data_IF_094620310616
#
_entry.id   IF_094620310616
#
_cell.length_a   1.000
_cell.length_b   1.000
_cell.length_c   1.000
_cell.angle_alpha   90.00
_cell.angle_beta   90.00
_cell.angle_gamma   90.00
#
_symmetry.space_group_name_H-M   'P 1'
#
loop_
_entity.id
_entity.type
_entity.pdbx_description
1 polymer ?
#
# COMPACT_ATOMS: atom_id res chain seq x y z
N UNK A 1 -7.27 61.50 -2.50
CA UNK A 1 -6.86 60.48 -3.21
C UNK A 1 -5.64 60.68 -2.96
N UNK A 2 -5.22 59.17 -1.82
CA UNK A 2 -6.30 57.86 -2.03
C UNK A 2 -4.79 56.99 -3.14
N UNK A 3 -4.08 56.91 -2.73
CA UNK A 3 -3.33 56.53 -3.64
C UNK A 3 -1.83 56.11 -2.43
N UNK A 4 -2.08 55.00 -1.81
CA UNK A 4 -1.31 54.64 -0.63
C UNK A 4 -2.07 53.44 0.59
N UNK A 5 -2.67 51.95 -0.59
CA UNK A 5 -2.97 50.87 0.59
C UNK A 5 -3.36 50.02 -0.50
N UNK A 6 -2.57 49.27 -1.00
CA UNK A 6 -3.14 48.05 -2.08
C UNK A 6 -1.75 47.45 -2.55
N UNK A 7 -0.88 47.34 -1.66
CA UNK A 7 0.13 46.08 -1.77
C UNK A 7 0.66 45.59 -0.59
N UNK A 8 -0.12 44.65 -0.12
CA UNK A 8 0.08 43.82 1.89
C UNK A 8 -1.13 43.25 1.76
N UNK A 9 -1.88 42.40 0.88
CA UNK A 9 -2.55 40.79 1.12
C UNK A 9 -2.60 40.07 -0.23
N UNK A 10 -1.52 39.35 -0.47
CA UNK A 10 -2.05 37.97 -0.56
C UNK A 10 -0.86 36.93 -0.30
N UNK A 11 -0.72 37.08 1.86
CA UNK A 11 0.07 36.31 2.49
C UNK A 11 -0.84 35.21 3.33
N UNK A 12 -1.91 35.26 3.17
CA UNK A 12 -2.75 34.69 4.38
C UNK A 12 -3.91 34.17 3.82
N UNK A 13 -4.04 33.74 2.69
CA UNK A 13 -5.06 32.60 2.21
C UNK A 13 -4.15 31.23 1.05
N UNK A 14 -2.98 31.18 2.17
CA UNK A 14 -3.38 29.49 1.77
C UNK A 14 -3.56 28.80 3.24
N UNK A 15 -4.54 29.57 3.74
CA UNK A 15 -5.68 28.55 5.01
C UNK A 15 -5.40 26.87 4.69
N UNK A 16 -4.32 26.35 5.08
CA UNK A 16 -4.36 24.97 5.00
C UNK A 16 -5.95 24.33 5.14
N UNK A 17 -6.37 24.09 3.95
CA UNK A 17 -7.49 23.35 3.89
C UNK A 17 -7.29 21.84 4.87
N UNK A 18 -7.34 22.25 6.51
CA UNK A 18 -8.20 20.77 7.11
C UNK A 18 -9.00 20.17 5.80
N UNK A 19 -8.25 19.08 5.25
CA UNK A 19 -9.28 18.20 4.49
C UNK A 19 -10.01 17.59 5.37
N UNK A 20 -11.63 17.23 5.38
CA UNK A 20 -12.71 17.40 5.92
C UNK A 20 -12.37 15.36 6.49
N UNK A 21 -11.48 15.24 6.92
CA UNK A 21 -10.95 13.79 7.22
C UNK A 21 -11.82 13.12 7.97
N UNK A 22 -12.63 11.63 7.91
CA UNK A 22 -12.85 11.23 9.04
C UNK A 22 -12.30 11.19 10.05
N UNK A 23 -12.82 11.30 11.64
CA UNK A 23 -11.98 11.18 12.31
C UNK A 23 -11.21 9.63 12.21
N UNK A 24 -10.24 9.68 13.56
CA UNK A 24 -9.37 8.71 13.32
C UNK A 24 -9.22 7.93 14.95
N UNK A 25 -9.17 6.84 14.96
CA UNK A 25 -9.17 6.33 16.24
C UNK A 25 -8.33 4.92 17.17
N UNK A 26 -7.89 5.09 18.15
CA UNK A 26 -6.96 4.07 18.05
C UNK A 26 -8.32 2.70 18.26
N UNK A 27 -8.01 1.86 18.40
CA UNK A 27 -8.45 0.38 18.84
C UNK A 27 -8.71 0.32 20.31
N UNK A 28 -7.90 0.77 21.00
CA UNK A 28 -8.18 1.10 22.73
C UNK A 28 -9.11 2.06 22.94
N UNK A 29 -9.61 2.98 22.28
CA UNK A 29 -10.36 3.64 22.95
C UNK A 29 -11.75 3.04 22.54
N UNK A 30 -12.24 2.70 24.39
CA UNK A 30 -13.99 2.36 24.27
C UNK A 30 -15.26 3.02 23.90
N UNK A 31 -15.28 3.96 22.76
CA UNK A 31 -15.98 4.37 23.02
C UNK A 31 -17.10 3.73 21.29
N UNK A 32 -16.12 2.75 20.98
CA UNK A 32 -16.78 1.98 20.02
C UNK A 32 -17.42 0.96 20.36
N UNK A 33 -18.55 0.90 19.88
CA UNK A 33 -19.62 -0.15 19.62
C UNK A 33 -20.21 -0.29 18.13
N UNK A 34 -19.69 -2.29 18.03
CA UNK A 34 -20.22 -2.06 16.77
C UNK A 34 -21.68 -1.50 16.12
N UNK A 35 -22.59 -1.86 17.41
CA UNK A 35 -24.21 -1.95 16.88
C UNK A 35 -24.28 -0.64 16.62
N UNK A 36 -23.02 0.52 16.27
CA UNK A 36 -23.67 1.90 15.47
C UNK A 36 -22.94 2.09 14.27
N UNK A 37 -22.53 0.78 13.04
CA UNK A 37 -22.42 0.66 12.18
C UNK A 37 -23.06 -0.37 11.23
N UNK A 38 -23.65 -0.13 10.05
CA UNK A 38 -23.98 -0.77 9.24
C UNK A 38 -22.81 -1.68 8.61
N UNK A 39 -21.50 -0.95 7.92
CA UNK A 39 -20.78 -1.79 7.65
C UNK A 39 -19.23 -2.07 8.08
N UNK A 40 -18.75 -2.88 7.90
CA UNK A 40 -16.87 -2.79 8.94
C UNK A 40 -16.25 -3.08 7.76
N UNK A 41 -15.38 -2.30 7.28
CA UNK A 41 -14.25 -2.28 5.77
C UNK A 41 -13.09 -3.14 6.93
N UNK A 42 -11.98 -4.21 6.47
CA UNK A 42 -10.75 -4.74 6.93
C UNK A 42 -9.77 -4.27 5.86
N UNK A 43 -9.02 -3.59 6.65
CA UNK A 43 -7.96 -2.71 5.70
C UNK A 43 -8.51 -1.74 5.35
N UNK A 44 -6.89 -0.98 5.83
CA UNK A 44 -7.31 0.62 4.30
C UNK A 44 -6.63 0.47 3.53
N UNK A 45 -6.66 -0.75 2.54
CA UNK A 45 -5.34 -0.96 1.45
C UNK A 45 -6.23 -0.03 0.31
N UNK A 46 -5.79 -0.40 -1.19
CA UNK A 46 -6.25 0.14 -2.13
C UNK A 46 -7.89 -0.52 -2.55
N UNK A 47 -8.31 -1.34 -2.12
CA UNK A 47 -9.30 -1.69 -2.29
C UNK A 47 -10.32 -1.21 -1.03
N UNK A 48 -10.19 -0.81 -0.12
CA UNK A 48 -10.68 -0.77 1.34
C UNK A 48 -10.67 0.59 1.74
N UNK A 49 -9.99 1.85 1.40
CA UNK A 49 -9.91 3.10 1.56
C UNK A 49 -11.11 3.45 0.81
N UNK A 50 -10.93 3.34 -1.01
CA UNK A 50 -12.28 3.21 -1.71
C UNK A 50 -13.53 2.64 -1.56
N UNK A 51 -13.98 1.64 -1.17
CA UNK A 51 -15.18 1.16 -0.79
C UNK A 51 -15.66 1.97 0.81
N UNK A 52 -15.10 2.16 1.47
CA UNK A 52 -14.66 2.46 3.18
C UNK A 52 -15.86 4.24 2.10
N UNK A 53 -14.90 5.02 1.95
CA UNK A 53 -15.38 6.44 1.12
C UNK A 53 -16.50 6.54 0.54
N UNK A 54 -16.77 5.08 -0.49
CA UNK A 54 -18.35 4.93 -1.26
C UNK A 54 -19.72 4.40 -0.20
N UNK A 55 -19.34 3.61 0.50
CA UNK A 55 -19.84 3.04 1.80
C UNK A 55 -20.39 4.31 2.45
N UNK A 56 -19.66 4.71 3.13
CA UNK A 56 -19.98 5.81 3.59
C UNK A 56 -20.93 7.10 3.39
N UNK A 57 -20.75 7.20 2.08
CA UNK A 57 -22.33 8.46 1.62
C UNK A 57 -23.59 8.13 2.12
N UNK A 58 -24.09 6.70 2.25
CA UNK A 58 -25.37 6.74 2.60
C UNK A 58 -25.43 5.69 3.71
N UNK A 59 -23.96 5.23 4.28
CA UNK A 59 -24.17 3.93 5.64
C UNK A 59 -23.24 4.46 6.48
N UNK A 60 -23.34 4.10 8.13
CA UNK A 60 -22.47 4.28 8.91
C UNK A 60 -21.65 3.07 9.07
N UNK A 61 -20.21 3.37 8.78
CA UNK A 61 -19.29 2.77 8.54
C UNK A 61 -17.84 2.59 9.50
N UNK A 62 -17.26 1.64 10.03
CA UNK A 62 -16.53 1.70 10.39
C UNK A 62 -15.35 0.85 9.79
N UNK A 63 -14.06 1.49 9.36
CA UNK A 63 -12.85 1.16 9.07
C UNK A 63 -11.73 0.54 9.49
N UNK A 64 -11.51 -1.29 9.63
CA UNK A 64 -10.84 -1.24 10.92
C UNK A 64 -9.33 -1.64 10.06
N UNK A 65 -7.83 -0.66 10.50
CA UNK A 65 -6.78 -0.77 9.77
C UNK A 65 -6.19 -1.58 11.01
N UNK A 66 -5.28 -2.62 10.03
CA UNK A 66 -4.03 -2.93 11.54
C UNK A 66 -2.91 -1.97 11.76
N UNK A 67 -2.42 -1.37 10.58
CA UNK A 67 -1.32 -0.47 11.04
C UNK A 67 -1.88 0.63 11.81
N UNK A 68 -0.62 1.49 12.27
CA UNK A 68 -1.12 3.20 12.30
C UNK A 68 -0.84 4.19 11.31
N UNK A 69 -1.00 5.30 11.63
CA UNK A 69 -0.22 6.38 10.27
C UNK A 69 1.20 6.23 10.59
N UNK A 70 2.24 6.20 9.51
CA UNK A 70 3.31 6.93 8.63
C UNK A 70 4.03 7.61 10.00
N UNK A 71 2.82 8.84 9.76
CA UNK A 71 2.93 10.11 10.32
C UNK A 71 3.08 10.07 12.01
N UNK A 72 2.36 9.14 12.53
CA UNK A 72 2.52 8.82 14.08
C UNK A 72 4.03 8.09 14.70
N UNK A 73 4.01 7.12 13.89
CA UNK A 73 5.47 6.24 13.80
C UNK A 73 6.86 7.35 13.60
N UNK A 74 6.46 8.56 12.56
CA UNK A 74 7.52 9.28 12.45
C UNK A 74 7.55 10.34 14.05
N UNK A 75 7.23 10.43 14.77
CA UNK A 75 6.83 11.58 15.44
C UNK A 75 6.10 12.52 15.67
N UNK A 76 5.27 12.77 14.64
CA UNK A 76 4.42 13.89 14.91
C UNK A 76 3.74 14.28 15.61
N UNK A 77 3.79 14.58 16.28
CA UNK A 77 2.50 15.52 17.56
C UNK A 77 2.01 16.39 17.43
N UNK A 78 1.39 17.28 18.27
CA UNK A 78 -0.15 16.79 18.36
C UNK A 78 -1.64 16.29 17.64
N UNK A 79 -1.74 15.33 17.58
CA UNK A 79 -2.96 14.63 16.50
C UNK A 79 -4.16 14.87 16.78
N UNK A 80 -4.07 16.20 16.01
CA UNK A 80 -5.77 17.18 16.12
C UNK A 80 -5.88 17.23 14.46
N UNK A 81 -4.71 17.61 13.51
CA UNK A 81 -4.84 17.30 12.14
C UNK A 81 -3.70 16.63 11.11
N UNK A 82 -4.27 15.44 11.10
CA UNK A 82 -3.22 14.76 10.31
C UNK A 82 -3.43 14.73 9.01
N UNK A 83 -2.39 15.16 8.53
CA UNK A 83 -2.25 15.89 7.10
C UNK A 83 -1.89 14.37 6.58
N UNK A 84 -2.15 14.31 5.00
CA UNK A 84 -1.73 13.65 4.18
C UNK A 84 -0.68 13.96 3.61
N UNK A 85 -0.21 15.15 4.00
CA UNK A 85 1.30 15.87 3.20
C UNK A 85 1.97 15.14 2.90
N UNK A 86 2.81 14.73 1.92
CA UNK A 86 4.00 13.95 1.72
C UNK A 86 4.87 14.89 2.29
N UNK A 87 5.36 13.99 3.52
CA UNK A 87 6.48 14.21 4.78
C UNK A 87 7.95 13.26 4.14
N UNK A 88 8.87 14.12 3.40
CA UNK A 88 10.11 12.97 3.03
C UNK A 88 10.73 12.20 3.78
N UNK A 89 10.41 11.10 3.35
CA UNK A 89 11.54 10.04 4.21
C UNK A 89 10.10 9.24 4.97
N UNK A 90 9.51 9.63 4.43
CA UNK A 90 7.90 8.87 5.43
C UNK A 90 7.20 8.14 4.78
N UNK A 91 7.25 8.15 3.22
CA UNK A 91 6.55 7.17 2.14
C UNK A 91 8.11 6.50 0.99
N UNK A 92 9.05 5.97 1.79
CA UNK A 92 9.52 5.36 0.78
C UNK A 92 9.53 3.93 0.38
N UNK A 93 8.73 3.95 -0.54
CA UNK A 93 7.80 2.81 -1.73
C UNK A 93 6.97 3.03 -2.42
N UNK A 94 6.92 2.05 -3.54
CA UNK A 94 5.50 2.17 -4.58
C UNK A 94 5.61 2.88 -5.49
N UNK A 95 4.94 2.83 -7.52
CA UNK A 95 4.67 3.63 -7.75
C UNK A 95 3.04 4.60 -8.18
N UNK A 96 2.75 5.22 -6.94
CA UNK A 96 1.30 5.55 -7.22
C UNK A 96 2.08 7.09 -7.52
N UNK A 97 1.93 7.52 -8.12
CA UNK A 97 2.26 9.43 -8.42
C UNK A 97 1.04 9.29 -9.17
N UNK A 98 0.77 10.57 -8.96
CA UNK A 98 0.04 11.38 -10.17
C UNK A 98 0.97 12.52 -11.33
N UNK A 99 0.23 12.94 -12.08
CA UNK A 99 0.99 13.35 -13.21
C UNK A 99 1.70 14.76 -12.49
N UNK A 100 1.66 14.91 -11.58
CA UNK A 100 2.19 16.24 -11.07
C UNK A 100 3.76 15.72 -10.06
N UNK A 101 3.49 14.30 -10.32
CA UNK A 101 4.90 13.55 -9.29
C UNK A 101 4.36 13.97 -7.60
N UNK A 102 2.84 13.36 -7.85
CA UNK A 102 2.74 13.36 -5.98
C UNK A 102 2.28 12.14 -5.97
N UNK A 103 2.97 11.53 -4.74
CA UNK A 103 2.28 10.16 -4.21
C UNK A 103 0.85 10.33 -3.78
N UNK A 104 0.31 8.97 -4.22
CA UNK A 104 -1.12 9.05 -4.05
C UNK A 104 -1.59 8.07 -3.21
N UNK A 105 -1.28 7.37 -2.09
CA UNK A 105 -1.66 6.51 -1.22
C UNK A 105 -3.06 5.96 -1.06
N UNK A 106 -3.38 4.83 -0.69
CA UNK A 106 -5.02 4.62 -1.25
C UNK A 106 -5.81 5.65 -0.04
N UNK A 107 -4.89 5.59 1.25
CA UNK A 107 -5.68 6.42 2.17
C UNK A 107 -6.14 7.81 1.64
N UNK A 108 -5.72 8.68 0.77
CA UNK A 108 -5.76 9.61 0.32
C UNK A 108 -7.57 9.40 -0.52
N UNK A 109 -7.81 8.68 -0.50
CA UNK A 109 -9.09 8.34 -1.23
C UNK A 109 -9.88 8.56 0.02
N UNK A 110 -9.86 8.68 1.37
CA UNK A 110 -10.62 8.87 2.15
C UNK A 110 -10.90 10.47 2.50
N UNK A 111 -10.49 11.54 1.99
CA UNK A 111 -11.16 12.33 1.07
C UNK A 111 -12.21 13.25 1.15
N UNK A 112 -12.64 11.72 0.08
CA UNK A 112 -13.87 11.70 -0.73
C UNK A 112 -15.02 11.21 0.61
N UNK A 113 -14.63 10.55 1.24
CA UNK A 113 -15.63 9.72 2.76
C UNK A 113 -16.44 10.60 2.97
N UNK A 114 -17.69 10.62 3.78
CA UNK A 114 -18.43 11.56 4.65
C UNK A 114 -18.22 11.44 5.50
N UNK A 115 -17.32 12.23 6.27
CA UNK A 115 -16.72 12.09 7.86
C UNK A 115 -17.38 11.66 8.88
N UNK A 116 -18.87 12.65 8.68
CA UNK A 116 -19.71 11.98 9.57
C UNK A 116 -20.41 10.56 9.90
N UNK A 117 -20.16 9.90 8.54
CA UNK A 117 -20.46 8.48 8.45
C UNK A 117 -19.06 7.33 8.39
N UNK A 118 -18.37 7.70 8.60
CA UNK A 118 -17.28 7.21 8.64
C UNK A 118 -16.01 7.11 9.92
N UNK A 119 -15.86 6.51 10.76
CA UNK A 119 -14.90 5.94 11.69
C UNK A 119 -13.70 5.24 10.93
N UNK A 120 -12.80 5.39 11.67
CA UNK A 120 -11.28 4.62 11.24
C UNK A 120 -10.90 4.42 12.88
N UNK A 121 -10.93 2.76 12.50
CA UNK A 121 -9.46 2.77 13.61
C UNK A 121 -8.31 2.10 13.27
N UNK A 122 -7.46 2.57 14.24
CA UNK A 122 -6.41 2.00 14.24
C UNK A 122 -5.77 1.00 14.73
N UNK A 123 -4.78 0.24 14.24
CA UNK A 123 -4.09 -1.18 15.19
C UNK A 123 -4.95 -1.96 15.58
N UNK A 124 -5.78 -2.16 14.85
CA UNK A 124 -7.32 -2.93 14.96
C UNK A 124 -6.92 -4.01 14.12
N UNK A 125 -6.26 -5.32 15.25
CA UNK A 125 -5.94 -6.94 14.51
C UNK A 125 -7.18 -7.76 14.44
N UNK A 126 -7.63 -7.33 13.46
CA UNK A 126 -9.21 -8.49 12.87
C UNK A 126 -8.33 -9.97 12.82
N UNK A 127 -8.78 -10.94 13.79
CA UNK A 127 -8.01 -11.83 14.07
C UNK A 127 -8.71 -13.70 12.81
N UNK A 128 -10.19 -13.51 13.26
CA UNK A 128 -11.09 -14.08 12.34
C UNK A 128 -12.37 -13.59 12.08
N UNK A 129 -12.96 -14.32 11.03
CA UNK A 129 -14.27 -14.26 10.30
C UNK A 129 -15.30 -15.35 11.25
N UNK A 130 -15.93 -15.10 11.69
CA UNK A 130 -17.34 -16.15 12.24
C UNK A 130 -18.35 -16.23 10.94
N UNK A 131 -18.64 -17.16 10.74
CA UNK A 131 -19.89 -17.49 10.01
C UNK A 131 -21.27 -18.18 10.56
N UNK A 132 -22.02 -17.45 10.30
CA UNK A 132 -23.81 -18.25 10.98
C UNK A 132 -24.40 -18.45 10.04
N UNK A 133 -24.51 -19.85 9.53
CA UNK A 133 -24.94 -20.30 8.60
C UNK A 133 -24.64 -20.16 7.26
N UNK A 134 -24.87 -19.99 5.96
CA UNK A 134 -24.22 -19.34 5.14
C UNK A 134 -24.16 -17.77 4.21
N UNK A 135 -24.67 -16.94 5.35
CA UNK A 135 -24.61 -15.23 4.94
C UNK A 135 -24.52 -14.58 5.67
N UNK A 136 -24.41 -14.83 7.38
CA UNK A 136 -24.02 -13.82 8.31
C UNK A 136 -22.32 -13.51 8.96
N UNK A 137 -21.52 -13.07 8.56
CA UNK A 137 -20.37 -12.78 9.15
C UNK A 137 -20.46 -11.79 10.27
N UNK A 138 -19.97 -12.40 11.37
CA UNK A 138 -19.47 -11.23 12.56
C UNK A 138 -17.83 -11.87 12.77
N UNK A 139 -17.32 -11.03 13.43
CA UNK A 139 -15.82 -10.88 13.43
C UNK A 139 -15.55 -10.97 14.91
N UNK A 140 -13.86 -11.43 15.19
CA UNK A 140 -13.10 -11.24 16.25
C UNK A 140 -12.20 -10.71 15.83
N UNK A 141 -11.73 -9.22 16.62
CA UNK A 141 -10.77 -8.49 16.83
C UNK A 141 -9.98 -8.80 17.80
N UNK A 142 -9.09 -8.33 18.46
CA UNK A 142 -8.18 -8.18 19.68
C UNK A 142 -8.01 -6.70 19.58
N UNK A 143 -8.01 -6.09 20.40
CA UNK A 143 -7.03 -4.78 20.50
C UNK A 143 -6.13 -5.39 21.65
N UNK A 144 -4.74 -4.51 22.15
CA UNK A 144 -4.16 -4.53 23.22
C UNK A 144 -4.86 -5.09 24.29
N UNK A 145 -5.98 -4.62 24.48
CA UNK A 145 -6.53 -4.92 25.77
C UNK A 145 -7.06 -6.16 26.29
N UNK A 146 -7.29 -6.56 25.13
CA UNK A 146 -8.56 -8.39 24.77
C UNK A 146 -9.83 -8.10 24.67
N UNK A 147 -9.94 -7.30 23.96
CA UNK A 147 -11.52 -6.88 24.09
C UNK A 147 -12.21 -7.36 23.33
N UNK A 148 -13.63 -8.10 22.34
CA UNK A 148 -14.03 -9.12 21.58
C UNK A 148 -15.07 -8.43 21.44
N UNK A 149 -15.23 -8.03 20.67
CA UNK A 149 -16.67 -7.53 19.99
C UNK A 149 -17.78 -8.86 18.60
N UNK A 150 -18.41 -8.62 18.97
CA UNK A 150 -19.35 -9.60 18.23
C UNK A 150 -21.09 -8.81 17.45
N UNK A 151 -21.28 -9.37 16.24
CA UNK A 151 -22.11 -8.77 15.48
C UNK A 151 -22.26 -9.51 13.84
N UNK A 152 -23.20 -9.36 13.18
CA UNK A 152 -23.52 -9.44 12.10
C UNK A 152 -23.45 -8.53 11.66
N UNK A 153 -22.63 -8.62 10.63
CA UNK A 153 -21.92 -7.57 9.79
C UNK A 153 -21.39 -7.37 8.95
N UNK A 154 -21.47 -6.71 7.20
CA UNK A 154 -21.29 -7.03 6.06
C UNK A 154 -20.05 -6.68 5.90
N UNK A 155 -19.21 -7.79 5.27
CA UNK A 155 -17.16 -6.97 5.51
C UNK A 155 -16.82 -7.56 4.44
N UNK A 156 -15.65 -6.44 3.82
CA UNK A 156 -14.54 -6.72 2.90
C UNK A 156 -13.21 -6.57 3.84
N UNK A 157 -12.78 -7.54 3.46
CA UNK A 157 -10.86 -7.52 3.28
C UNK A 157 -10.73 -7.28 2.22
N UNK A 158 -9.86 -5.91 2.45
CA UNK A 158 -9.17 -5.56 1.06
C UNK A 158 -7.52 -5.29 0.63
N UNK A 159 -6.72 -6.22 1.22
CA UNK A 159 -5.50 -5.98 1.64
C UNK A 159 -4.77 -7.38 0.72
N UNK A 160 -3.72 -7.73 -0.15
CA UNK A 160 -3.00 -9.11 -0.88
C UNK A 160 -2.76 -9.74 -0.30
N UNK A 161 -1.70 -9.98 1.02
CA UNK A 161 -1.74 -10.88 1.74
C UNK A 161 -2.53 -11.07 2.69
N UNK A 162 -3.32 -10.02 3.42
CA UNK A 162 -3.75 -10.25 4.46
C UNK A 162 -5.60 -11.06 3.84
N UNK A 163 -5.80 -10.59 3.17
CA UNK A 163 -7.57 -11.11 2.45
C UNK A 163 -7.21 -12.78 2.48
N UNK A 164 -6.43 -13.85 1.95
CA UNK A 164 -6.64 -14.69 1.95
C UNK A 164 -6.12 -15.44 3.13
N UNK A 165 -4.94 -14.51 3.87
CA UNK A 165 -4.49 -15.02 5.06
C UNK A 165 -5.80 -14.96 6.09
N UNK A 166 -6.85 -14.23 6.30
CA UNK A 166 -7.85 -13.97 7.20
C UNK A 166 -8.69 -14.85 6.49
N UNK A 167 -9.16 -15.02 5.75
CA UNK A 167 -10.05 -16.42 5.15
C UNK A 167 -9.69 -17.72 5.56
N UNK A 168 -8.47 -18.02 4.80
CA UNK A 168 -7.97 -18.92 5.74
C UNK A 168 -8.14 -19.33 7.08
N UNK A 169 -7.06 -18.26 8.11
CA UNK A 169 -7.79 -18.24 9.42
C UNK A 169 -9.13 -18.85 10.01
N UNK A 170 -10.29 -18.33 9.03
CA UNK A 170 -11.35 -18.07 9.27
C UNK A 170 -12.57 -19.39 8.46
N UNK A 171 -11.84 -20.47 8.24
CA UNK A 171 -12.16 -22.10 7.99
C UNK A 171 -12.61 -21.65 6.13
N UNK A 172 -12.49 -20.25 5.74
CA UNK A 172 -12.60 -20.29 3.84
C UNK A 172 -11.30 -20.67 3.22
N UNK A 173 -11.68 -21.61 2.58
CA UNK A 173 -10.34 -21.88 1.67
C UNK A 173 -10.36 -23.59 1.30
N UNK A 174 -9.18 -24.25 0.94
CA UNK A 174 -8.58 -25.43 0.67
C UNK A 174 -9.12 -26.34 1.77
N UNK A 175 -10.21 -26.86 1.67
CA UNK A 175 -10.24 -27.91 2.65
C UNK A 175 -9.47 -28.80 3.07
N UNK A 176 -8.39 -30.08 2.40
CA UNK A 176 -7.00 -30.62 2.35
C UNK A 176 -6.31 -29.38 3.43
N UNK A 177 -6.03 -28.17 3.40
CA UNK A 177 -4.85 -27.00 4.03
C UNK A 177 -5.48 -26.64 4.97
N UNK A 178 -6.55 -26.91 5.39
CA UNK A 178 -7.54 -26.42 6.66
C UNK A 178 -7.24 -27.31 7.55
N UNK A 179 -7.56 -28.54 7.25
CA UNK A 179 -8.35 -29.90 8.10
C UNK A 179 -6.75 -30.00 8.29
N UNK A 180 -5.62 -30.10 8.08
CA UNK A 180 -3.95 -30.76 8.05
C UNK A 180 -3.27 -29.71 9.27
N UNK A 181 -4.37 -27.99 9.33
CA UNK A 181 -3.66 -27.05 10.52
C UNK A 181 -4.91 -27.50 11.48
N UNK A 182 -5.78 -27.80 11.66
CA UNK A 182 -6.85 -28.22 12.45
C UNK A 182 -7.98 -27.33 12.43
N UNK A 183 -8.25 -26.18 11.64
CA UNK A 183 -9.05 -25.61 11.49
C UNK A 183 -10.25 -25.90 10.97
N UNK A 184 -11.37 -25.77 11.76
CA UNK A 184 -12.50 -26.08 11.09
C UNK A 184 -12.68 -25.62 9.56
N UNK A 185 -13.28 -26.06 8.74
CA UNK A 185 -13.46 -25.82 7.34
C UNK A 185 -15.27 -25.31 6.97
N UNK A 186 -14.83 -24.19 7.11
CA UNK A 186 -16.94 -23.18 6.58
C UNK A 186 -16.92 -23.55 5.95
N UNK A 187 -16.24 -22.96 4.28
CA UNK A 187 -16.53 -23.49 2.90
C UNK A 187 -15.25 -23.67 2.65
N UNK A 188 -14.85 -24.75 1.59
CA UNK A 188 -14.12 -24.96 1.11
C UNK A 188 -14.27 -24.83 -0.21
N UNK A 189 -13.15 -23.48 -0.66
CA UNK A 189 -12.89 -22.36 -1.64
C UNK A 189 -11.33 -22.48 -1.99
N UNK A 190 -11.29 -23.50 -2.69
CA UNK A 190 -9.83 -23.90 -3.38
C UNK A 190 -8.91 -22.76 -3.60
N UNK A 191 -9.85 -22.20 -4.05
CA UNK A 191 -8.98 -20.57 -4.65
C UNK A 191 -8.29 -19.76 -4.00
N UNK A 192 -8.51 -19.97 -2.67
CA UNK A 192 -7.88 -18.88 -1.39
C UNK A 192 -6.74 -18.80 -1.69
N UNK A 193 -6.01 -17.92 -1.50
CA UNK A 193 -4.66 -18.19 -1.69
C UNK A 193 -3.79 -18.46 -2.94
N UNK A 194 -3.92 -18.34 -3.73
CA UNK A 194 -4.23 -19.25 -4.95
C UNK A 194 -3.58 -17.82 -5.96
N UNK A 195 -3.34 -17.89 -7.02
CA UNK A 195 -2.85 -16.94 -8.33
C UNK A 195 -1.90 -15.43 -7.60
N UNK A 196 -1.07 -15.74 -6.22
CA UNK A 196 -0.15 -14.53 -5.66
C UNK A 196 0.50 -14.34 -6.86
N UNK A 197 0.22 -13.02 -7.44
CA UNK A 197 1.44 -12.08 -8.39
C UNK A 197 2.32 -11.31 -7.86
N UNK A 198 3.34 -11.34 -7.63
CA UNK A 198 4.38 -9.94 -7.92
C UNK A 198 4.86 -9.61 -8.99
N UNK A 199 5.20 -8.47 -9.44
CA UNK A 199 5.74 -7.84 -10.58
C UNK A 199 7.44 -8.12 -10.32
N UNK A 200 8.07 -8.87 -11.27
CA UNK A 200 9.56 -8.98 -11.00
C UNK A 200 10.47 -7.46 -11.14
N UNK A 201 11.12 -7.35 -10.98
CA UNK A 201 12.11 -6.17 -11.14
C UNK A 201 13.66 -6.57 -11.10
N UNK A 202 14.23 -6.31 -12.19
CA UNK A 202 15.61 -5.71 -11.78
C UNK A 202 15.87 -4.38 -11.95
N UNK A 203 17.61 -4.59 -11.25
CA UNK A 203 18.25 -3.08 -10.89
C UNK A 203 19.31 -2.95 -11.58
N UNK A 204 19.69 -1.75 -12.22
CA UNK A 204 21.22 -1.34 -12.55
C UNK A 204 21.44 -0.39 -11.50
N UNK A 205 22.36 -0.29 -11.20
CA UNK A 205 23.05 0.94 -10.07
C UNK A 205 24.21 2.02 -10.97
N UNK A 206 23.73 2.87 -11.01
CA UNK A 206 24.64 4.16 -11.56
C UNK A 206 25.38 4.51 -10.37
N UNK A 207 26.65 4.29 -10.38
CA UNK A 207 27.77 4.97 -9.09
C UNK A 207 28.07 5.97 -9.52
N UNK A 208 27.90 7.03 -9.36
CA UNK A 208 28.33 8.62 -9.65
C UNK A 208 29.97 8.91 -8.55
N UNK A 209 30.69 9.40 -9.81
CA UNK A 209 31.79 10.26 -8.49
C UNK A 209 31.61 11.33 -7.89
N UNK A 210 30.22 11.78 -8.17
CA UNK A 210 29.97 13.04 -7.69
C UNK A 210 28.35 12.99 -6.65
N UNK A 211 28.31 13.73 -5.69
CA UNK A 211 27.43 13.62 -5.33
C UNK A 211 26.34 13.77 -6.27
N UNK A 212 25.11 12.90 -6.01
CA UNK A 212 24.10 13.05 -6.69
C UNK A 212 22.35 13.38 -5.46
N UNK A 213 22.07 14.75 -6.22
CA UNK A 213 20.72 14.79 -5.26
C UNK A 213 19.82 13.78 -4.63
N UNK A 214 19.21 13.46 -4.11
CA UNK A 214 17.76 12.15 -3.29
C UNK A 214 16.84 12.66 -4.02
N UNK A 215 16.47 11.57 -4.95
CA UNK A 215 15.05 11.82 -5.87
C UNK A 215 14.11 10.46 -5.66
N UNK A 216 12.88 10.67 -5.06
CA UNK A 216 12.34 9.56 -5.00
C UNK A 216 12.16 8.87 -6.34
N UNK A 217 11.47 7.36 -6.57
CA UNK A 217 11.62 6.92 -7.92
C UNK A 217 10.43 7.53 -8.58
N UNK A 218 10.35 7.22 -9.43
CA UNK A 218 9.79 7.46 -10.74
C UNK A 218 9.41 6.59 -11.99
N UNK A 219 8.15 6.64 -12.31
CA UNK A 219 8.29 5.58 -13.71
C UNK A 219 8.54 7.18 -14.73
N UNK A 220 10.16 6.55 -15.61
CA UNK A 220 10.69 7.11 -16.79
C UNK A 220 10.38 6.77 -17.76
N UNK A 221 9.86 5.43 -17.77
CA UNK A 221 9.42 4.90 -19.63
C UNK A 221 8.36 3.67 -20.04
N UNK A 222 7.69 3.51 -20.57
CA UNK A 222 6.78 2.32 -20.70
C UNK A 222 7.51 1.72 -22.48
N UNK A 223 8.27 0.69 -22.03
CA UNK A 223 8.66 -0.58 -23.04
C UNK A 223 8.15 -0.84 -23.95
N UNK A 224 7.83 -1.21 -25.19
CA UNK A 224 7.58 -1.93 -26.33
C UNK A 224 8.46 -2.99 -26.48
N UNK A 225 8.03 -4.48 -26.48
CA UNK A 225 6.52 -4.69 -26.70
C UNK A 225 5.63 -4.90 -25.76
N UNK A 226 6.65 -5.10 -24.35
CA UNK A 226 6.01 -5.88 -23.50
C UNK A 226 5.39 -4.89 -22.51
N UNK A 227 5.37 -3.82 -22.59
CA UNK A 227 4.87 -2.97 -21.74
C UNK A 227 5.33 -2.65 -20.35
N UNK A 228 6.87 -3.31 -19.91
CA UNK A 228 7.48 -2.39 -18.95
C UNK A 228 7.79 -1.44 -18.41
N UNK A 229 7.75 -1.37 -17.15
CA UNK A 229 7.78 0.24 -16.51
C UNK A 229 9.41 0.09 -16.12
N UNK A 230 10.12 0.86 -16.93
CA UNK A 230 11.51 1.71 -16.46
C UNK A 230 11.00 2.69 -15.15
N UNK A 231 11.62 2.44 -14.12
CA UNK A 231 12.02 3.53 -13.09
C UNK A 231 13.37 4.06 -12.65
N UNK A 232 13.07 5.62 -12.10
CA UNK A 232 14.14 5.74 -11.41
C UNK A 232 14.36 6.38 -10.57
N UNK A 233 15.33 6.25 -9.61
CA UNK A 233 15.52 6.81 -8.66
C UNK A 233 17.20 7.60 -8.20
N UNK A 234 17.09 8.22 -7.65
CA UNK A 234 18.82 8.62 -6.86
C UNK A 234 18.78 9.49 -6.05
N UNK A 235 20.47 8.98 -5.46
CA UNK A 235 20.93 9.75 -4.03
C UNK A 235 20.78 8.63 -2.80
N UNK A 236 20.58 7.03 -3.33
CA UNK A 236 20.24 5.62 -2.88
C UNK A 236 22.02 5.77 -2.47
N UNK A 237 22.07 4.99 -0.75
CA UNK A 237 23.59 4.97 -0.42
C UNK A 237 23.65 3.44 -0.98
N UNK A 238 25.28 3.18 -1.77
CA UNK A 238 25.25 1.92 -2.08
C UNK A 238 25.85 1.17 -1.53
N UNK A 239 25.18 -0.17 -0.77
CA UNK A 239 25.49 -1.06 0.23
C UNK A 239 26.85 -1.58 -0.25
N UNK A 240 27.61 -1.26 0.75
CA UNK A 240 29.32 -1.94 0.91
C UNK A 240 30.25 -0.75 0.33
N UNK A 241 29.74 0.28 -0.29
CA UNK A 241 30.59 1.82 -0.72
C UNK A 241 30.35 2.85 0.35
N UNK A 242 30.75 2.97 1.11
CA UNK A 242 31.05 4.53 2.06
C UNK A 242 31.09 5.87 1.79
N UNK A 243 29.95 6.44 1.40
CA UNK A 243 29.79 7.61 1.15
C UNK A 243 29.50 7.94 -0.36
N UNK A 244 29.72 6.73 -1.45
CA UNK A 244 29.29 6.34 -2.62
C UNK A 244 27.22 6.55 -2.53
N UNK A 245 26.84 7.33 -3.52
CA UNK A 245 25.35 7.63 -3.77
C UNK A 245 25.89 7.08 -5.50
N UNK A 246 24.25 6.28 -5.81
CA UNK A 246 23.89 5.61 -6.97
C UNK A 246 22.60 6.73 -7.86
N UNK A 247 22.85 6.38 -8.84
CA UNK A 247 21.18 6.23 -9.79
C UNK A 247 20.77 5.14 -10.01
N UNK A 248 19.56 4.72 -9.22
CA UNK A 248 18.99 3.54 -9.97
C UNK A 248 18.05 3.49 -10.92
N UNK A 249 18.26 2.20 -11.97
CA UNK A 249 17.17 2.03 -13.22
C UNK A 249 16.96 1.13 -13.04
N UNK A 250 15.67 0.75 -12.40
CA UNK A 250 15.19 -0.38 -12.29
C UNK A 250 14.15 -1.09 -13.44
N UNK A 251 14.20 -1.64 -14.18
CA UNK A 251 13.04 -2.61 -14.74
C UNK A 251 12.12 -3.39 -14.36
N UNK A 252 11.10 -2.92 -14.43
CA UNK A 252 9.61 -3.74 -13.98
C UNK A 252 8.70 -5.11 -15.08
N UNK A 253 8.77 -5.87 -14.65
CA UNK A 253 7.93 -6.88 -15.81
C UNK A 253 6.32 -6.34 -15.58
N UNK A 254 5.84 -5.74 -16.20
CA UNK A 254 4.38 -5.47 -16.44
C UNK A 254 3.47 -7.10 -16.12
N UNK A 255 2.95 -6.97 -15.57
CA UNK A 255 1.42 -8.25 -15.32
C UNK A 255 2.32 -9.75 -15.74
N UNK A 256 3.20 -10.13 -15.01
CA UNK A 256 3.42 -11.33 -14.80
C UNK A 256 2.67 -12.29 -14.78
N UNK A 257 3.05 -13.04 -15.57
CA UNK A 257 1.87 -14.83 -16.18
C UNK A 257 3.00 -15.74 -14.73
N UNK A 258 3.68 -15.46 -14.24
CA UNK A 258 3.83 -16.26 -12.91
C UNK A 258 3.41 -15.66 -12.01
N UNK A 259 2.40 -16.99 -11.14
CA UNK A 259 1.95 -16.80 -9.71
C UNK A 259 2.75 -18.03 -9.17
N UNK A 260 2.23 -17.75 -8.10
CA UNK A 260 2.57 -19.01 -7.00
C UNK A 260 1.30 -18.44 -5.57
N UNK A 261 1.30 -18.97 -4.36
CA UNK A 261 0.93 -19.23 -3.80
C UNK A 261 1.28 -18.48 -2.29
N UNK A 262 0.03 -18.87 -1.37
CA UNK A 262 0.29 -18.34 -0.01
C UNK A 262 -0.75 -19.07 0.92
N UNK A 263 -0.17 -19.54 2.06
CA UNK A 263 -0.30 -20.39 2.52
C UNK A 263 0.20 -20.44 4.40
N UNK A 264 -1.27 -20.54 5.22
CA UNK A 264 -0.77 -20.37 6.68
C UNK A 264 0.26 -21.52 7.25
N UNK A 265 1.47 -20.63 8.11
CA UNK A 265 2.56 -21.21 8.54
C UNK A 265 2.06 -21.65 9.66
N UNK A 266 0.98 -20.99 10.75
CA UNK A 266 0.63 -20.78 12.20
C UNK A 266 -1.14 -20.15 12.15
N UNK A 267 -1.39 -20.93 13.51
CA UNK A 267 -3.03 -20.15 13.29
C UNK A 267 -3.42 -19.18 14.13
N UNK A 268 -1.78 -17.95 14.11
CA UNK A 268 -2.09 -16.64 14.76
C UNK A 268 -1.78 -15.49 13.86
N UNK A 269 -2.38 -14.51 13.65
CA UNK A 269 -2.80 -13.95 12.13
C UNK A 269 -2.28 -12.94 12.52
N UNK A 270 -1.18 -12.56 13.72
CA UNK A 270 0.20 -11.72 13.69
C UNK A 270 1.04 -12.30 12.92
N UNK A 271 1.47 -13.74 12.75
CA UNK A 271 2.73 -14.51 12.68
C UNK A 271 2.18 -14.44 10.75
N UNK A 272 3.15 -14.25 9.82
CA UNK A 272 3.06 -14.24 8.72
C UNK A 272 3.12 -15.49 7.50
N UNK A 273 2.22 -15.55 6.93
CA UNK A 273 1.88 -16.43 5.96
C UNK A 273 3.16 -16.56 5.43
N UNK A 274 3.27 -18.14 4.79
CA UNK A 274 4.56 -18.05 3.32
C UNK A 274 3.84 -17.78 2.02
N UNK A 275 4.78 -17.08 1.76
CA UNK A 275 4.41 -16.59 0.10
C UNK A 275 5.14 -16.74 -1.32
N UNK A 276 4.47 -17.61 -2.20
CA UNK A 276 5.42 -17.43 -3.24
C UNK A 276 4.90 -16.96 -4.16
N UNK A 277 5.73 -16.18 -5.13
CA UNK A 277 5.07 -15.84 -6.37
C UNK A 277 5.98 -16.58 -7.38
N UNK A 278 6.78 -17.49 -7.53
CA UNK A 278 7.38 -18.08 -8.38
C UNK A 278 7.95 -17.31 -9.58
N UNK A 279 8.93 -16.39 -9.24
CA UNK A 279 9.48 -14.94 -10.37
C UNK A 279 9.88 -15.83 -11.87
N UNK A 280 9.40 -15.35 -12.88
CA UNK A 280 10.10 -16.35 -14.70
C UNK A 280 9.57 -18.17 -14.46
N UNK A 281 8.91 -18.58 -13.43
CA UNK A 281 8.49 -19.50 -14.08
C UNK A 281 7.51 -20.18 -15.33
N UNK A 282 7.18 -18.64 -15.66
CA UNK A 282 6.46 -18.62 -17.27
C UNK A 282 7.89 -18.00 -18.05
N UNK A 283 8.06 -18.58 -18.88
CA UNK A 283 9.75 -18.08 -19.83
C UNK A 283 9.29 -16.57 -20.65
N UNK A 284 7.79 -16.04 -20.19
CA UNK A 284 7.41 -14.82 -21.34
C UNK A 284 7.90 -13.59 -20.43
N UNK A 285 7.90 -14.16 -19.05
CA UNK A 285 8.10 -12.98 -18.05
C UNK A 285 9.64 -12.51 -18.15
N UNK A 286 10.36 -13.63 -18.19
CA UNK A 286 12.11 -13.88 -18.26
C UNK A 286 12.43 -12.89 -19.40
N UNK A 287 11.98 -13.50 -20.85
CA UNK A 287 11.69 -12.39 -21.79
C UNK A 287 11.27 -10.80 -21.75
N UNK A 288 10.41 -11.06 -21.30
CA UNK A 288 10.11 -9.66 -20.73
C UNK A 288 10.92 -8.57 -20.13
N UNK A 289 11.38 -9.38 -19.04
CA UNK A 289 12.71 -8.59 -18.02
C UNK A 289 13.78 -8.69 -18.89
N UNK A 290 14.03 -9.20 -19.98
CA UNK A 290 15.46 -8.96 -20.67
C UNK A 290 14.94 -8.08 -21.48
N UNK A 291 14.04 -7.92 -22.24
CA UNK A 291 14.18 -6.81 -23.08
C UNK A 291 13.90 -5.20 -22.47
N UNK A 292 13.34 -5.39 -21.29
CA UNK A 292 13.25 -4.18 -20.61
C UNK A 292 14.97 -3.70 -19.95
N UNK A 293 15.71 -4.77 -19.40
CA UNK A 293 17.21 -4.80 -18.95
C UNK A 293 18.14 -4.11 -20.26
N UNK A 294 17.84 -4.58 -21.59
CA UNK A 294 18.29 -4.44 -23.03
C UNK A 294 17.91 -2.97 -23.18
N UNK A 295 16.63 -2.79 -22.79
CA UNK A 295 16.24 -1.26 -23.44
C UNK A 295 17.16 -0.26 -22.35
N UNK A 296 17.42 -0.33 -21.25
CA UNK A 296 17.92 0.30 -19.95
C UNK A 296 19.71 -0.18 -20.39
N UNK A 297 20.02 -1.03 -20.79
CA UNK A 297 21.23 -0.70 -21.28
C UNK A 297 21.99 0.03 -22.56
N UNK A 298 20.85 -0.08 -23.89
CA UNK A 298 20.48 0.74 -24.80
C UNK A 298 20.75 2.23 -24.47
N UNK A 299 19.71 2.44 -23.54
CA UNK A 299 19.77 3.87 -23.33
C UNK A 299 20.98 4.83 -22.33
N UNK A 300 21.75 3.49 -21.45
CA UNK A 300 22.85 3.77 -20.63
C UNK A 300 24.10 3.86 -21.53
N UNK A 301 24.23 2.69 -22.23
CA UNK A 301 25.19 2.80 -22.80
C UNK A 301 25.98 3.51 -24.33
N UNK A 302 24.69 4.00 -25.25
CA UNK A 302 24.76 4.46 -26.68
C UNK A 302 25.31 5.64 -26.36
N UNK A 303 26.35 5.73 -27.26
CA UNK A 303 27.63 6.89 -27.12
C UNK A 303 26.83 8.37 -27.27
N UNK A 304 25.85 8.72 -27.26
CA UNK A 304 25.00 9.87 -27.39
C UNK A 304 24.74 10.52 -25.61
N UNK A 305 25.18 9.51 -25.26
CA UNK A 305 24.76 10.02 -23.59
C UNK A 305 26.13 10.03 -23.08
N UNK A 306 27.77 9.93 -23.50
CA UNK A 306 29.24 10.07 -23.42
C UNK A 306 28.91 11.67 -23.07
N UNK A 307 29.40 11.79 -21.73
CA UNK A 307 29.52 13.08 -20.87
C UNK A 307 29.86 14.32 -22.53
N UNK A 308 28.89 15.45 -22.43
CA UNK A 308 29.38 16.62 -23.29
C UNK A 308 30.99 16.71 -23.26
N UNK A 309 31.53 16.88 -24.61
CA UNK A 309 33.35 17.00 -24.43
C UNK A 309 33.90 18.13 -23.44
N UNK A 310 32.53 19.15 -23.19
CA UNK A 310 33.29 20.25 -22.34
C UNK A 310 33.17 19.93 -20.70
N UNK A 311 32.91 18.75 -20.57
CA UNK A 311 32.62 18.41 -19.29
C UNK A 311 34.15 17.40 -18.72
N UNK A 312 34.41 17.23 -20.00
CA UNK A 312 36.27 16.73 -19.60
C UNK A 312 37.34 17.58 -20.24
N UNK A 313 36.94 18.72 -20.36
CA UNK A 313 38.37 20.20 -20.63
C UNK A 313 37.85 21.16 -19.65
#
# INVERSE_FOLDING_TARGET
MAFLALILAPCLLSACKTQNLPPMHEATDSKFHPQLYDYIVVGGGTAGCPLAATLSQKFRVLLLERGGSPLIKAGVTPDNGASYDFQVGTQTGGTIFDDQGTRRPASNLLVYANPRNLDILLHAQVELILFRGEVSNTYLWQDDLGIFSWQEIEVMESSTPGSPQLLLLSGVGPANQLTAMGIKVVYNLPGVGKQVSDNPAALVNIVSPSPVESALAQVVGITAPFGNFIEAACGVAVTGVPGARAGNIIEKVAGPLSSGTLVLQSKHVRDNPLVTFNYFQHPRDLQACIAGVNTIEERTLDDHMALPRWLLS
#
